data_IF_165489763721
#
_entry.id   IF_165489763721
#
_cell.length_a   1.000
_cell.length_b   1.000
_cell.length_c   1.000
_cell.angle_alpha   90.00
_cell.angle_beta   90.00
_cell.angle_gamma   90.00
#
_symmetry.space_group_name_H-M   'P 1'
#
loop_
_entity.id
_entity.type
_entity.pdbx_description
1 polymer ?
#
# COMPACT_ATOMS: atom_id res chain seq x y z
N UNK A 1 -31.98 55.96 68.76
CA UNK A 1 -30.56 55.79 68.84
C UNK A 1 -30.28 55.30 67.16
N UNK A 2 -29.94 55.73 66.59
CA UNK A 2 -28.67 56.26 65.46
C UNK A 2 -29.80 56.24 64.12
N UNK A 3 -30.03 57.04 63.73
CA UNK A 3 -29.06 58.34 63.35
C UNK A 3 -28.85 57.94 61.80
N UNK A 4 -29.52 58.73 60.58
CA UNK A 4 -29.34 59.34 59.98
C UNK A 4 -28.25 59.00 58.63
N UNK A 5 -29.36 59.26 57.45
CA UNK A 5 -29.63 60.05 56.49
C UNK A 5 -28.78 60.34 55.25
N UNK A 6 -28.70 60.54 54.47
CA UNK A 6 -30.29 60.70 53.21
C UNK A 6 -29.29 60.61 51.94
N UNK A 7 -31.21 61.14 50.82
CA UNK A 7 -30.42 61.53 49.49
C UNK A 7 -30.44 60.21 48.49
N UNK A 8 -30.94 60.57 46.79
CA UNK A 8 -32.15 61.73 46.88
C UNK A 8 -31.77 61.01 45.31
N UNK A 9 -33.00 61.61 44.34
CA UNK A 9 -33.35 61.92 42.94
C UNK A 9 -32.86 60.76 42.29
N UNK A 10 -34.24 60.63 41.47
CA UNK A 10 -34.16 61.14 39.70
C UNK A 10 -33.09 60.59 39.03
N UNK A 11 -33.37 60.02 38.22
CA UNK A 11 -34.41 59.66 36.73
C UNK A 11 -33.55 59.39 35.35
N UNK A 12 -33.84 59.45 34.34
CA UNK A 12 -33.39 59.32 33.26
C UNK A 12 -32.80 58.66 32.41
N UNK A 13 -34.24 57.60 31.81
CA UNK A 13 -33.26 57.14 30.60
C UNK A 13 -32.61 57.74 29.50
N UNK A 14 -31.32 57.10 28.55
CA UNK A 14 -30.90 57.68 27.54
C UNK A 14 -30.39 56.36 27.09
N UNK A 15 -30.84 55.46 26.12
CA UNK A 15 -30.77 55.77 24.68
C UNK A 15 -29.84 55.26 24.21
N UNK A 16 -29.45 53.94 23.18
CA UNK A 16 -28.36 53.75 22.87
C UNK A 16 -27.62 54.49 21.58
N UNK A 17 -26.34 54.28 21.71
CA UNK A 17 -25.45 54.57 20.04
C UNK A 17 -25.22 53.33 19.98
N UNK A 18 -26.00 53.21 18.30
CA UNK A 18 -25.07 52.44 17.50
C UNK A 18 -23.46 52.30 17.08
N UNK A 19 -22.64 52.12 17.76
CA UNK A 19 -21.38 51.87 16.97
C UNK A 19 -20.46 50.97 17.51
N UNK A 20 -19.44 49.93 16.33
CA UNK A 20 -18.31 49.49 16.90
C UNK A 20 -18.78 48.03 17.05
N UNK A 21 -19.60 47.30 15.86
CA UNK A 21 -19.16 45.89 15.86
C UNK A 21 -18.76 45.44 14.04
N UNK A 22 -17.75 46.39 13.97
CA UNK A 22 -16.94 45.60 12.54
C UNK A 22 -15.24 46.31 12.77
N UNK A 23 -15.07 44.98 13.75
CA UNK A 23 -13.57 44.82 13.86
C UNK A 23 -13.02 43.33 14.54
N UNK A 24 -14.22 42.53 14.33
CA UNK A 24 -13.71 41.29 15.67
C UNK A 24 -14.45 39.98 14.68
N UNK A 25 -13.84 40.17 12.94
CA UNK A 25 -13.75 39.30 12.17
C UNK A 25 -12.31 38.91 13.02
N UNK A 26 -12.83 37.42 13.89
CA UNK A 26 -11.12 36.69 14.15
C UNK A 26 -10.35 35.91 13.10
N UNK A 27 -9.09 36.87 13.18
CA UNK A 27 -8.44 36.41 13.10
C UNK A 27 -7.96 35.02 13.76
N UNK A 28 -8.64 34.04 13.34
CA UNK A 28 -8.55 32.81 14.00
C UNK A 28 -7.43 32.49 12.88
N UNK A 29 -6.17 32.96 13.52
CA UNK A 29 -4.88 32.40 13.03
C UNK A 29 -5.08 30.85 13.69
N UNK A 30 -5.64 30.16 12.12
CA UNK A 30 -5.16 29.11 12.12
C UNK A 30 -3.75 28.69 12.39
N UNK A 31 -2.81 28.38 13.57
CA UNK A 31 -1.73 28.46 13.98
C UNK A 31 -1.50 27.20 13.81
N UNK A 32 -0.64 27.24 12.06
CA UNK A 32 -0.65 25.62 11.95
C UNK A 32 0.28 24.52 13.10
N UNK A 33 -0.63 23.89 13.41
CA UNK A 33 0.11 23.07 14.73
C UNK A 33 1.67 22.84 14.00
N UNK A 34 2.49 23.33 14.36
CA UNK A 34 4.12 23.33 14.05
C UNK A 34 4.86 22.04 15.02
N UNK A 35 3.91 21.80 15.67
CA UNK A 35 4.20 20.81 16.99
C UNK A 35 2.92 19.24 16.89
N UNK A 36 2.01 19.18 15.13
CA UNK A 36 1.81 17.64 15.60
C UNK A 36 2.49 17.25 15.08
N UNK A 37 3.23 16.32 16.04
CA UNK A 37 3.53 15.07 16.28
C UNK A 37 2.44 14.00 16.58
N UNK A 38 1.50 13.45 15.89
CA UNK A 38 0.89 12.47 15.91
C UNK A 38 1.62 11.14 15.44
N UNK A 39 2.55 11.25 16.98
CA UNK A 39 3.55 9.70 17.24
C UNK A 39 2.75 9.62 18.45
N UNK A 40 0.95 9.23 18.44
CA UNK A 40 1.00 8.39 19.63
C UNK A 40 1.56 6.94 19.08
N UNK A 41 2.60 6.59 19.42
CA UNK A 41 3.75 4.96 19.20
C UNK A 41 3.10 4.07 20.22
N UNK A 42 1.76 4.44 20.92
CA UNK A 42 1.44 3.49 21.99
C UNK A 42 0.07 2.98 21.04
N UNK A 43 -0.33 3.84 20.08
CA UNK A 43 -1.60 3.13 19.26
C UNK A 43 -1.13 2.31 17.74
N UNK A 44 -0.05 2.83 17.11
CA UNK A 44 0.39 2.28 15.87
C UNK A 44 1.40 1.40 16.09
N UNK A 45 1.64 0.63 15.93
CA UNK A 45 2.48 -0.97 16.08
C UNK A 45 3.70 -0.30 14.67
N UNK A 46 4.82 0.28 15.78
CA UNK A 46 5.94 1.14 15.60
C UNK A 46 6.82 0.07 14.26
N UNK A 47 6.92 -1.09 14.48
CA UNK A 47 7.18 -2.36 14.19
C UNK A 47 6.69 -2.85 13.02
N UNK A 48 5.60 -2.36 12.72
CA UNK A 48 4.64 -3.25 11.84
C UNK A 48 5.19 -3.43 10.26
N UNK A 49 5.89 -4.46 9.91
CA UNK A 49 5.94 -4.72 8.22
C UNK A 49 4.83 -3.61 7.69
N UNK A 50 5.09 -3.12 6.73
CA UNK A 50 4.25 -2.36 5.99
C UNK A 50 4.54 -2.49 4.46
N UNK A 51 3.49 -2.46 3.36
CA UNK A 51 3.45 -2.75 2.11
C UNK A 51 4.12 -0.93 1.97
N UNK A 52 4.80 -0.52 0.97
CA UNK A 52 4.76 0.69 0.76
C UNK A 52 5.04 0.68 -0.88
N UNK A 53 4.59 1.88 -0.86
CA UNK A 53 4.75 2.53 -2.50
C UNK A 53 5.45 3.98 -2.51
N UNK A 54 6.96 3.65 -2.35
CA UNK A 54 7.47 4.74 -3.00
C UNK A 54 7.25 5.40 -3.91
N UNK A 55 6.79 6.60 -3.89
CA UNK A 55 7.00 7.82 -4.71
C UNK A 55 8.53 7.96 -4.99
N UNK A 56 8.65 7.64 -6.24
CA UNK A 56 10.09 7.89 -6.72
C UNK A 56 10.13 9.70 -6.82
N UNK A 57 10.75 10.18 -6.01
CA UNK A 57 10.86 11.90 -5.80
C UNK A 57 12.27 11.99 -7.19
N UNK A 58 11.91 13.02 -8.07
CA UNK A 58 13.12 13.33 -8.85
C UNK A 58 14.24 13.83 -8.05
N UNK A 59 15.60 14.21 -8.26
CA UNK A 59 16.41 14.84 -7.13
C UNK A 59 16.38 16.22 -7.33
N UNK A 60 15.64 17.00 -7.89
CA UNK A 60 15.39 18.50 -7.86
C UNK A 60 14.08 18.33 -6.95
N UNK A 61 13.92 17.37 -6.24
CA UNK A 61 12.43 17.35 -5.48
C UNK A 61 12.98 16.93 -4.03
N UNK A 62 13.79 15.62 -4.17
CA UNK A 62 15.03 15.28 -2.86
C UNK A 62 15.42 16.93 -2.61
N UNK A 63 16.03 17.45 -3.27
CA UNK A 63 17.18 18.93 -2.54
C UNK A 63 16.11 19.68 -2.62
N UNK A 64 15.05 19.90 -3.31
CA UNK A 64 14.59 21.30 -2.75
C UNK A 64 13.69 20.89 -1.11
N UNK A 65 13.61 19.54 -0.80
CA UNK A 65 12.68 19.31 0.71
C UNK A 65 13.57 18.89 1.33
N UNK A 66 15.04 18.46 1.17
CA UNK A 66 16.51 18.36 2.24
C UNK A 66 16.93 20.36 3.01
N UNK A 67 16.53 21.25 1.96
CA UNK A 67 16.45 22.28 2.40
C UNK A 67 16.00 22.78 3.77
N UNK A 68 16.35 23.05 4.75
CA UNK A 68 15.83 23.10 5.63
C UNK A 68 15.01 24.56 6.14
N UNK A 69 15.22 25.45 4.99
CA UNK A 69 14.95 26.85 4.81
C UNK A 69 13.38 26.49 4.57
N UNK A 70 13.37 25.55 3.42
CA UNK A 70 12.24 25.32 2.45
C UNK A 70 10.85 24.94 3.31
N UNK A 71 9.92 25.23 3.04
CA UNK A 71 7.90 24.69 3.46
C UNK A 71 8.11 23.50 2.91
N UNK A 72 8.62 21.85 3.35
CA UNK A 72 8.15 20.96 2.76
C UNK A 72 6.61 20.68 2.29
N UNK A 73 5.88 21.81 3.24
CA UNK A 73 4.38 21.59 2.30
C UNK A 73 4.02 22.22 0.86
N UNK A 74 4.73 23.54 0.97
CA UNK A 74 4.82 24.79 -0.39
C UNK A 74 5.45 24.41 -1.54
N UNK A 75 6.19 23.83 -0.84
CA UNK A 75 7.80 23.76 -2.33
C UNK A 75 8.48 22.38 -2.25
N UNK A 76 7.67 21.25 -1.89
CA UNK A 76 7.98 20.18 -2.38
C UNK A 76 7.68 19.80 -3.23
N UNK A 77 8.29 19.68 -4.82
CA UNK A 77 7.38 19.09 -5.79
C UNK A 77 6.98 17.89 -5.36
N UNK A 78 5.45 18.27 -5.92
CA UNK A 78 5.02 16.52 -6.57
C UNK A 78 5.57 15.43 -7.00
N UNK A 79 5.90 14.20 -6.75
CA UNK A 79 6.39 13.45 -7.65
C UNK A 79 5.60 13.21 -9.06
N UNK A 80 6.57 13.09 -10.27
CA UNK A 80 6.02 12.78 -11.24
C UNK A 80 4.77 11.90 -11.67
N UNK A 81 4.10 11.80 -12.17
CA UNK A 81 2.79 10.88 -12.47
C UNK A 81 4.05 9.82 -12.74
N UNK A 82 3.15 8.42 -12.34
CA UNK A 82 3.95 7.76 -11.89
C UNK A 82 4.09 6.90 -13.27
N UNK A 83 5.15 6.57 -13.92
CA UNK A 83 5.04 5.37 -14.77
C UNK A 83 4.73 4.15 -14.19
N UNK A 84 3.00 3.83 -14.80
CA UNK A 84 2.36 2.51 -14.82
C UNK A 84 3.49 1.35 -14.46
N UNK A 85 4.56 1.01 -14.91
CA UNK A 85 5.17 0.10 -14.71
C UNK A 85 6.16 -0.07 -13.32
N UNK A 86 6.11 1.19 -12.61
CA UNK A 86 7.13 1.35 -11.10
C UNK A 86 5.71 1.24 -10.12
N UNK A 87 4.32 1.23 -10.54
CA UNK A 87 3.40 0.92 -9.40
C UNK A 87 2.40 0.69 -10.13
N UNK A 88 1.64 -0.49 -9.52
CA UNK A 88 0.23 -1.11 -10.51
C UNK A 88 -0.61 -0.16 -9.41
N UNK A 89 -2.21 -0.29 -10.38
CA UNK A 89 -2.99 0.96 -9.45
C UNK A 89 -3.57 -0.69 -9.07
N UNK A 90 -4.35 -0.18 -7.46
CA UNK A 90 -4.67 -1.34 -6.75
C UNK A 90 -6.05 -1.97 -7.80
N UNK A 91 -6.76 -1.21 -9.03
CA UNK A 91 -7.11 -2.25 -10.06
C UNK A 91 -6.85 -1.90 -11.35
N UNK A 92 -6.87 -3.07 -12.03
CA UNK A 92 -5.98 -2.65 -13.45
C UNK A 92 -7.47 -2.89 -14.28
N UNK A 93 -7.31 -1.72 -15.36
CA UNK A 93 -8.62 -1.47 -15.65
C UNK A 93 -8.36 -2.05 -17.16
N UNK A 94 -9.03 -3.06 -17.25
CA UNK A 94 -8.75 -3.99 -18.74
C UNK A 94 -9.36 -3.05 -19.69
N UNK A 95 -9.77 -1.67 -19.42
CA UNK A 95 -10.28 -0.68 -21.05
C UNK A 95 -8.57 -0.27 -21.48
N UNK A 96 -7.68 -0.33 -20.36
CA UNK A 96 -6.46 0.22 -20.47
C UNK A 96 -5.81 -0.86 -21.59
N UNK A 97 -5.12 -0.93 -22.26
CA UNK A 97 -4.08 -1.89 -23.14
C UNK A 97 -2.84 -2.45 -22.72
N UNK A 98 -2.83 -1.64 -21.55
CA UNK A 98 -1.45 -2.26 -20.82
C UNK A 98 -2.18 -3.11 -19.69
N UNK A 99 -3.17 -3.25 -19.50
CA UNK A 99 -3.55 -4.16 -18.17
C UNK A 99 -4.53 -5.26 -19.38
N UNK A 100 -5.04 -5.35 -20.25
CA UNK A 100 -6.02 -6.02 -20.87
C UNK A 100 -5.26 -7.61 -21.21
N UNK A 101 -5.30 -8.55 -19.57
CA UNK A 101 -4.85 -9.82 -20.01
C UNK A 101 -5.57 -10.96 -20.45
N UNK A 102 -5.14 -11.99 -20.69
CA UNK A 102 -5.73 -12.85 -21.81
C UNK A 102 -5.42 -14.72 -20.77
N UNK A 103 -6.38 -14.96 -20.54
CA UNK A 103 -6.55 -16.35 -20.45
C UNK A 103 -6.08 -17.74 -21.74
N UNK A 104 -4.50 -17.68 -21.68
CA UNK A 104 -4.06 -18.33 -22.91
C UNK A 104 -4.22 -19.97 -22.95
N UNK A 105 -4.81 -20.46 -23.61
CA UNK A 105 -4.38 -22.20 -23.97
C UNK A 105 -3.07 -22.80 -23.21
N UNK A 106 -3.01 -23.89 -22.52
CA UNK A 106 -2.03 -24.06 -21.58
C UNK A 106 -0.83 -24.28 -21.99
N UNK A 107 0.55 -23.56 -22.03
CA UNK A 107 1.70 -23.31 -22.52
C UNK A 107 1.51 -22.46 -22.93
N UNK A 108 0.76 -21.80 -23.04
CA UNK A 108 1.22 -20.28 -24.07
C UNK A 108 1.14 -19.31 -22.98
N UNK A 109 1.79 -17.86 -23.62
CA UNK A 109 1.93 -17.08 -22.38
C UNK A 109 1.21 -15.62 -23.12
N UNK A 110 0.53 -14.93 -22.49
CA UNK A 110 -0.10 -13.91 -22.58
C UNK A 110 0.85 -12.86 -22.94
N UNK A 111 1.42 -12.39 -24.25
CA UNK A 111 1.74 -11.53 -24.73
C UNK A 111 1.46 -9.40 -24.22
N UNK A 112 0.61 -9.50 -23.42
CA UNK A 112 0.32 -8.54 -22.26
C UNK A 112 1.18 -8.59 -21.02
N UNK A 113 1.65 -9.80 -21.00
CA UNK A 113 2.15 -10.43 -19.62
C UNK A 113 3.18 -8.91 -19.08
N UNK A 114 3.16 -8.46 -17.91
CA UNK A 114 3.74 -7.56 -17.11
C UNK A 114 5.08 -7.46 -17.01
N UNK A 115 6.35 -7.01 -17.90
CA UNK A 115 7.69 -7.81 -17.69
C UNK A 115 8.36 -7.60 -16.56
N UNK A 116 8.24 -6.21 -15.67
CA UNK A 116 8.62 -6.12 -14.07
C UNK A 116 8.11 -5.38 -13.55
N UNK A 117 7.86 -5.91 -12.43
CA UNK A 117 7.41 -4.58 -11.15
C UNK A 117 7.82 -4.73 -10.19
N UNK A 118 7.99 -4.24 -8.95
CA UNK A 118 8.05 -4.12 -7.75
C UNK A 118 7.52 -3.54 -6.49
N UNK A 119 7.26 -4.39 -5.69
CA UNK A 119 6.43 -4.28 -4.37
C UNK A 119 7.64 -3.96 -3.33
N UNK A 120 7.73 -2.98 -2.32
CA UNK A 120 8.49 -2.42 -1.47
C UNK A 120 7.99 -2.93 -0.03
N UNK A 121 8.97 -3.21 0.51
CA UNK A 121 8.07 -3.36 1.90
C UNK A 121 9.18 -2.77 2.71
N UNK A 122 8.29 -1.89 3.96
CA UNK A 122 9.15 -1.13 5.35
C UNK A 122 8.94 -1.92 6.35
N UNK A 123 9.77 -2.70 7.14
CA UNK A 123 10.48 -3.10 8.28
C UNK A 123 11.24 -2.27 9.27
N UNK A 124 10.74 -1.62 10.18
CA UNK A 124 12.03 -1.09 11.03
C UNK A 124 12.23 -1.96 12.51
N UNK A 125 11.54 -3.31 12.55
CA UNK A 125 11.98 -3.86 13.89
C UNK A 125 13.54 -3.88 13.50
N UNK A 126 14.53 -3.76 14.72
CA UNK A 126 15.44 -4.49 14.93
C UNK A 126 15.58 -5.41 15.88
N UNK A 127 16.24 -6.24 15.63
CA UNK A 127 16.80 -7.31 16.71
C UNK A 127 17.35 -6.80 17.85
N UNK A 128 18.30 -7.71 19.15
CA UNK A 128 19.09 -7.02 19.91
C UNK A 128 20.05 -6.92 19.36
N UNK A 129 20.12 -7.35 18.06
CA UNK A 129 22.10 -7.23 17.58
C UNK A 129 21.98 -6.26 16.55
N UNK A 130 20.62 -5.12 16.46
CA UNK A 130 20.67 -4.56 15.53
C UNK A 130 20.74 -5.19 14.22
N UNK A 131 20.13 -6.02 14.06
CA UNK A 131 19.60 -6.86 12.72
C UNK A 131 18.22 -6.96 12.30
N UNK A 132 18.14 -6.48 11.20
CA UNK A 132 16.51 -6.08 10.49
C UNK A 132 16.00 -7.88 10.42
N UNK A 133 14.32 -7.81 10.94
CA UNK A 133 13.76 -9.03 10.66
C UNK A 133 13.95 -9.90 9.10
N UNK A 134 13.64 -10.96 9.31
CA UNK A 134 13.19 -11.55 7.86
C UNK A 134 11.64 -11.30 7.53
N UNK A 135 11.93 -11.10 6.35
CA UNK A 135 10.06 -10.60 5.55
C UNK A 135 10.10 -11.78 4.71
N UNK A 136 8.57 -12.35 4.77
CA UNK A 136 8.33 -13.34 3.74
C UNK A 136 7.17 -13.10 3.01
N UNK A 137 7.08 -13.21 1.92
CA UNK A 137 5.91 -12.98 1.24
C UNK A 137 5.00 -13.93 0.16
N UNK A 138 3.45 -14.05 0.65
CA UNK A 138 2.91 -14.76 -0.41
C UNK A 138 2.43 -13.92 -1.42
N UNK A 139 2.02 -14.77 -2.49
CA UNK A 139 1.00 -14.31 -3.30
C UNK A 139 -0.44 -15.18 -3.46
N UNK A 140 -1.51 -14.84 -3.20
CA UNK A 140 -2.95 -15.35 -2.76
C UNK A 140 -3.89 -14.74 -3.97
N UNK A 141 -4.13 -15.72 -4.96
CA UNK A 141 -5.45 -15.52 -5.76
C UNK A 141 -6.63 -16.22 -5.12
N UNK A 142 -7.58 -14.92 -5.51
CA UNK A 142 -8.83 -14.99 -5.33
C UNK A 142 -9.15 -15.65 -3.65
N UNK A 143 -8.25 -15.31 -3.07
CA UNK A 143 -8.50 -15.46 -1.31
C UNK A 143 -9.67 -14.55 -0.39
N UNK A 144 -10.02 -15.98 -0.04
CA UNK A 144 -11.29 -15.02 0.94
C UNK A 144 -11.13 -15.70 2.08
N UNK A 145 -11.08 -14.81 3.58
CA UNK A 145 -10.65 -15.37 4.84
C UNK A 145 -11.58 -16.26 5.62
N UNK A 146 -12.80 -16.62 5.03
CA UNK A 146 -13.60 -17.77 5.13
C UNK A 146 -13.24 -18.79 4.80
N UNK A 147 -12.39 -19.14 3.34
CA UNK A 147 -12.12 -20.36 2.95
C UNK A 147 -11.66 -21.51 3.94
N UNK A 148 -11.92 -22.61 3.93
CA UNK A 148 -11.62 -23.86 4.65
C UNK A 148 -10.36 -24.30 4.42
N UNK A 149 -9.49 -23.93 2.89
CA UNK A 149 -8.76 -24.57 2.62
C UNK A 149 -7.64 -22.99 1.87
N UNK A 150 -7.33 -22.60 2.51
CA UNK A 150 -6.75 -20.99 2.02
C UNK A 150 -5.27 -21.27 1.80
N UNK A 151 -4.47 -22.47 1.99
CA UNK A 151 -3.59 -22.79 1.14
C UNK A 151 -3.58 -23.15 -0.06
N UNK A 152 -4.63 -23.23 -0.83
CA UNK A 152 -5.26 -23.40 -2.22
C UNK A 152 -5.44 -22.15 -2.55
N UNK A 153 -5.34 -20.85 -2.17
CA UNK A 153 -5.31 -19.41 -2.60
C UNK A 153 -3.87 -19.55 -2.98
N UNK A 154 -2.73 -20.02 -2.20
CA UNK A 154 -1.04 -19.97 -2.77
C UNK A 154 -0.61 -20.14 -3.75
N UNK A 155 -0.97 -18.67 -4.91
CA UNK A 155 -0.39 -18.97 -6.35
C UNK A 155 1.09 -18.60 -6.46
N UNK A 156 1.49 -18.79 -7.68
CA UNK A 156 2.63 -17.75 -8.31
C UNK A 156 3.97 -18.17 -7.70
N UNK A 157 4.13 -19.53 -7.31
CA UNK A 157 5.34 -19.73 -6.03
C UNK A 157 6.38 -19.77 -7.01
N UNK A 158 6.36 -19.82 -8.41
CA UNK A 158 7.55 -19.36 -9.58
C UNK A 158 8.36 -18.15 -9.65
N UNK A 159 7.55 -17.11 -9.19
CA UNK A 159 7.67 -15.76 -9.06
C UNK A 159 8.07 -15.50 -7.39
N UNK A 160 7.51 -15.80 -6.46
CA UNK A 160 7.83 -15.95 -5.02
C UNK A 160 7.52 -17.13 -4.01
N UNK A 161 8.82 -17.08 -3.66
CA UNK A 161 8.80 -18.66 -2.42
C UNK A 161 8.47 -17.77 -1.02
N UNK A 162 7.21 -18.78 -0.67
CA UNK A 162 6.83 -18.52 0.47
C UNK A 162 8.00 -18.33 1.90
N UNK A 163 9.01 -19.47 1.48
CA UNK A 163 9.80 -20.51 2.62
C UNK A 163 11.02 -19.34 2.46
N UNK A 164 11.13 -18.39 1.34
CA UNK A 164 12.74 -17.55 1.53
C UNK A 164 12.65 -16.25 1.89
N UNK A 165 13.44 -15.64 2.91
CA UNK A 165 13.15 -14.10 3.28
C UNK A 165 13.35 -13.73 1.81
N UNK A 166 12.61 -12.23 2.04
CA UNK A 166 13.02 -11.24 0.96
C UNK A 166 14.03 -10.44 1.18
N UNK A 167 14.65 -10.32 -0.15
CA UNK A 167 15.51 -9.30 -0.31
C UNK A 167 15.89 -7.71 0.05
N UNK A 168 16.81 -7.26 0.86
CA UNK A 168 17.05 -5.78 0.79
C UNK A 168 17.38 -5.29 -0.50
N UNK A 169 16.14 -4.08 -0.30
CA UNK A 169 16.11 -3.39 -1.80
C UNK A 169 17.47 -3.04 -2.26
N UNK A 170 18.18 -2.82 -3.43
CA UNK A 170 19.49 -3.07 -3.55
C UNK A 170 19.00 -1.67 -4.26
N UNK A 171 18.68 -1.14 -4.64
CA UNK A 171 18.70 0.51 -5.81
C UNK A 171 18.02 1.37 -5.34
N UNK A 172 16.66 1.35 -4.32
CA UNK A 172 16.15 2.63 -3.89
C UNK A 172 16.49 3.66 -3.55
N UNK A 173 16.90 4.59 -3.81
CA UNK A 173 16.96 5.61 -2.69
C UNK A 173 15.99 6.40 -2.29
N UNK A 174 15.23 6.20 -1.51
CA UNK A 174 14.16 5.95 -0.66
C UNK A 174 14.37 6.46 0.71
N UNK A 175 14.57 7.68 0.90
CA UNK A 175 14.73 8.27 2.49
C UNK A 175 13.42 9.18 2.33
N UNK A 176 12.17 9.13 3.64
CA UNK A 176 11.31 9.43 3.69
C UNK A 176 12.03 10.62 4.66
N UNK A 177 11.79 12.13 4.28
CA UNK A 177 12.28 13.37 5.11
C UNK A 177 11.74 12.91 6.79
N UNK A 178 12.72 13.11 7.43
CA UNK A 178 12.73 13.21 8.73
C UNK A 178 11.95 11.80 9.32
N UNK A 179 12.40 10.70 9.06
CA UNK A 179 12.37 9.16 9.06
C UNK A 179 13.93 8.43 9.22
N UNK A 180 13.60 7.96 10.47
CA UNK A 180 14.79 7.22 10.11
C UNK A 180 14.85 5.59 8.91
N UNK A 181 15.88 4.94 8.50
CA UNK A 181 16.15 4.37 7.66
C UNK A 181 15.06 3.24 7.44
N UNK A 182 14.08 3.15 6.57
CA UNK A 182 12.76 2.41 6.76
C UNK A 182 13.05 0.48 6.08
N UNK A 183 14.68 0.45 5.92
CA UNK A 183 15.27 -0.86 5.63
C UNK A 183 14.58 -1.81 5.20
N UNK A 184 14.41 -1.23 4.00
CA UNK A 184 13.36 -1.43 2.59
C UNK A 184 13.75 -3.17 2.60
N UNK A 185 12.88 -3.74 2.01
CA UNK A 185 12.84 -5.22 1.08
C UNK A 185 11.87 -4.77 0.00
N UNK A 186 12.52 -6.00 -1.11
CA UNK A 186 12.25 -6.01 -2.75
C UNK A 186 11.27 -6.73 -2.90
N UNK A 187 10.07 -7.42 -3.52
CA UNK A 187 9.51 -7.93 -3.64
C UNK A 187 9.62 -7.39 -5.29
N UNK A 188 10.19 -8.50 -6.44
CA UNK A 188 10.14 -7.95 -7.40
C UNK A 188 9.30 -9.06 -8.51
N UNK A 189 8.29 -8.71 -8.86
CA UNK A 189 7.33 -9.72 -9.74
C UNK A 189 7.58 -9.49 -11.12
N UNK A 190 7.90 -10.85 -12.04
CA UNK A 190 8.59 -10.60 -13.73
C UNK A 190 10.21 -10.80 -13.63
N UNK A 191 10.37 -10.74 -15.05
CA UNK A 191 11.58 -10.08 -15.40
C UNK A 191 11.25 -9.87 -16.93
N UNK A 192 12.35 -9.47 -17.46
CA UNK A 192 12.52 -9.65 -19.12
C UNK A 192 12.50 -11.20 -19.97
N UNK A 193 13.02 -11.95 -19.31
CA UNK A 193 13.05 -13.57 -19.73
C UNK A 193 11.59 -14.28 -19.32
N UNK A 194 11.10 -13.67 -18.32
CA UNK A 194 9.37 -14.36 -17.52
C UNK A 194 8.75 -13.30 -17.17
N UNK A 195 7.96 -12.68 -17.96
CA UNK A 195 7.33 -11.80 -18.16
C UNK A 195 6.20 -12.39 -16.76
N UNK A 196 5.86 -11.38 -15.58
CA UNK A 196 4.59 -11.84 -14.61
C UNK A 196 3.21 -11.97 -15.44
N UNK A 197 2.83 -12.85 -15.15
CA UNK A 197 1.56 -13.14 -15.92
C UNK A 197 0.15 -13.78 -15.01
N UNK A 198 -1.07 -12.75 -15.01
CA UNK A 198 -1.80 -12.62 -14.07
C UNK A 198 -2.54 -13.40 -14.50
N UNK A 199 -2.95 -14.27 -15.47
CA UNK A 199 -3.98 -15.31 -16.07
C UNK A 199 -3.20 -16.55 -16.24
N UNK A 200 -2.08 -16.77 -16.70
CA UNK A 200 -1.97 -17.81 -16.93
C UNK A 200 -0.43 -18.46 -15.97
N UNK A 201 0.41 -17.29 -14.98
CA UNK A 201 1.35 -17.91 -14.01
C UNK A 201 1.08 -18.48 -12.83
N UNK A 202 -0.77 -18.66 -13.31
CA UNK A 202 -1.24 -18.99 -11.32
C UNK A 202 -1.03 -20.75 -11.47
N UNK A 203 -0.07 -21.48 -11.81
CA UNK A 203 0.13 -22.83 -11.84
C UNK A 203 -0.52 -23.75 -12.67
N UNK A 204 -0.20 -24.62 -13.48
CA UNK A 204 -0.74 -25.79 -13.96
C UNK A 204 -1.99 -25.61 -14.97
N UNK A 205 -2.61 -24.40 -14.49
CA UNK A 205 -3.76 -24.00 -15.36
C UNK A 205 -4.02 -22.68 -15.34
N UNK A 206 -4.23 -22.42 -16.63
CA UNK A 206 -4.90 -20.60 -16.78
C UNK A 206 -6.03 -20.64 -16.01
N UNK A 207 -6.17 -19.27 -15.46
CA UNK A 207 -7.50 -18.80 -15.02
C UNK A 207 -8.58 -18.75 -15.66
N UNK A 208 -9.80 -18.77 -15.54
CA UNK A 208 -11.11 -19.08 -15.95
C UNK A 208 -11.44 -17.15 -16.82
N UNK A 209 -11.53 -16.84 -17.92
CA UNK A 209 -12.42 -15.79 -18.21
C UNK A 209 -12.95 -15.30 -16.80
N UNK A 210 -13.11 -13.78 -16.51
CA UNK A 210 -13.60 -13.23 -15.30
C UNK A 210 -12.53 -12.39 -14.43
N UNK A 211 -13.28 -11.74 -13.45
CA UNK A 211 -12.90 -10.84 -12.55
C UNK A 211 -11.65 -11.92 -11.41
N UNK A 212 -10.99 -11.54 -11.48
CA UNK A 212 -9.79 -12.07 -10.07
C UNK A 212 -9.00 -10.91 -9.02
N UNK A 213 -8.35 -11.66 -7.88
CA UNK A 213 -7.84 -10.77 -7.11
C UNK A 213 -6.70 -11.61 -6.73
N UNK A 214 -5.62 -10.62 -7.03
CA UNK A 214 -4.52 -11.16 -6.39
C UNK A 214 -3.91 -10.41 -4.84
N UNK A 215 -3.70 -10.92 -4.17
CA UNK A 215 -3.81 -10.45 -2.26
C UNK A 215 -2.44 -10.69 -2.36
N UNK A 216 -1.07 -9.88 -1.82
CA UNK A 216 0.12 -9.95 -1.46
C UNK A 216 0.48 -9.56 -0.10
N UNK A 217 0.49 -10.40 0.41
CA UNK A 217 0.74 -10.73 2.04
C UNK A 217 1.95 -10.93 2.49
N UNK A 218 2.73 -10.22 2.79
CA UNK A 218 3.87 -9.83 3.53
C UNK A 218 3.89 -9.55 5.45
N UNK A 219 4.94 -10.66 5.85
CA UNK A 219 4.76 -10.96 7.15
C UNK A 219 6.14 -11.33 7.87
N UNK A 220 6.82 -10.85 8.96
CA UNK A 220 8.00 -11.05 10.10
C UNK A 220 8.09 -12.51 10.35
N UNK A 221 6.77 -13.31 9.85
CA UNK A 221 7.23 -14.45 10.46
C UNK A 221 7.19 -16.13 9.23
N UNK A 222 8.09 -16.59 9.44
CA UNK A 222 7.70 -17.70 8.63
C UNK A 222 6.53 -18.34 8.46
N UNK A 223 6.23 -18.80 7.30
CA UNK A 223 5.33 -19.28 6.22
C UNK A 223 4.87 -20.55 7.29
N UNK A 224 4.02 -20.76 7.89
CA UNK A 224 3.19 -22.30 8.47
C UNK A 224 3.77 -23.43 7.17
N UNK A 225 4.96 -24.35 8.16
CA UNK A 225 4.99 -25.63 7.51
C UNK A 225 4.78 -26.73 8.54
N UNK A 226 3.73 -27.61 7.99
CA UNK A 226 3.21 -28.44 8.81
C UNK A 226 4.17 -29.63 9.44
N UNK A 227 4.64 -30.38 10.62
CA UNK A 227 5.39 -30.82 10.66
C UNK A 227 5.18 -32.53 9.91
N UNK A 228 5.69 -32.93 9.24
CA UNK A 228 5.61 -34.25 8.21
C UNK A 228 4.78 -35.36 9.14
N UNK A 229 3.57 -35.78 9.41
CA UNK A 229 3.32 -37.31 10.01
C UNK A 229 4.21 -38.52 9.22
N UNK A 230 5.22 -38.06 7.90
CA UNK A 230 6.11 -38.72 6.97
C UNK A 230 5.30 -39.13 6.11
N UNK A 231 4.68 -37.98 5.26
CA UNK A 231 3.76 -37.93 4.11
C UNK A 231 4.02 -36.29 3.22
N UNK A 232 5.40 -36.40 2.84
CA UNK A 232 5.58 -35.12 2.14
C UNK A 232 4.85 -34.43 1.23
N UNK A 233 3.77 -33.72 2.15
CA UNK A 233 2.94 -32.34 1.49
C UNK A 233 3.57 -31.47 2.99
N UNK A 234 4.01 -30.45 2.44
CA UNK A 234 4.08 -29.03 2.45
C UNK A 234 2.83 -28.37 2.31
N UNK A 235 2.04 -28.34 3.75
CA UNK A 235 0.77 -27.38 3.07
C UNK A 235 1.36 -25.84 3.52
N UNK A 236 1.90 -25.13 2.75
CA UNK A 236 1.75 -23.46 2.58
C UNK A 236 0.50 -23.28 3.34
N UNK A 237 0.66 -22.90 4.63
CA UNK A 237 -0.98 -22.31 5.17
C UNK A 237 -0.96 -20.78 4.96
N UNK A 238 -1.78 -20.43 5.17
CA UNK A 238 -1.95 -18.88 5.52
C UNK A 238 -1.00 -18.43 6.42
N UNK A 239 -0.17 -17.22 6.77
CA UNK A 239 0.52 -16.97 7.83
C UNK A 239 0.44 -17.47 9.23
N UNK A 240 1.31 -17.42 9.91
CA UNK A 240 0.71 -18.16 11.08
C UNK A 240 0.72 -16.50 12.12
N UNK A 241 -0.02 -16.14 12.11
CA UNK A 241 -0.25 -14.55 12.28
C UNK A 241 -0.97 -14.93 13.72
N UNK A 242 0.19 -15.81 14.59
CA UNK A 242 0.14 -15.63 16.33
C UNK A 242 0.24 -14.25 16.90
N UNK A 243 -0.37 -14.24 17.95
CA UNK A 243 -0.23 -13.05 18.63
C UNK A 243 1.37 -12.63 18.51
N UNK A 244 1.53 -11.33 18.07
CA UNK A 244 2.62 -11.18 17.56
C UNK A 244 3.70 -11.12 16.40
N UNK A 245 2.61 -11.44 15.57
CA UNK A 245 3.14 -11.07 13.97
C UNK A 245 3.08 -9.91 13.44
N UNK A 246 3.76 -9.25 12.65
CA UNK A 246 3.39 -8.29 11.76
C UNK A 246 3.16 -8.33 10.37
N UNK A 247 2.24 -8.07 10.05
CA UNK A 247 1.76 -8.34 8.63
C UNK A 247 1.15 -6.89 7.64
N UNK A 248 1.32 -7.12 6.43
CA UNK A 248 0.61 -6.00 5.65
C UNK A 248 -0.32 -6.53 4.29
N UNK A 249 -1.38 -6.15 3.90
CA UNK A 249 -2.01 -7.09 2.73
C UNK A 249 -2.09 -5.72 1.85
N UNK A 250 -2.00 -6.14 0.60
CA UNK A 250 -1.81 -5.20 -0.28
C UNK A 250 -2.88 -6.15 -1.63
N UNK A 251 -4.01 -5.76 -2.16
CA UNK A 251 -5.12 -6.52 -3.36
C UNK A 251 -4.83 -5.93 -4.30
N UNK A 252 -4.82 -6.29 -5.65
CA UNK A 252 -5.04 -5.96 -6.81
C UNK A 252 -5.87 -7.07 -7.34
N UNK A 253 -7.43 -5.78 -8.65
CA UNK A 253 -8.50 -6.52 -9.13
C UNK A 253 -7.36 -6.72 -10.17
N UNK A 254 -8.55 -7.72 -10.92
CA UNK A 254 -8.01 -7.62 -12.65
C UNK A 254 -8.46 -8.41 -13.17
N UNK A 255 -8.78 -8.30 -14.35
CA UNK A 255 -9.90 -9.15 -15.49
C UNK A 255 -9.11 -9.71 -16.33
N UNK A 256 -9.22 -10.99 -16.51
CA UNK A 256 -8.77 -12.31 -17.06
C UNK A 256 -9.73 -12.29 -18.64
N UNK A 257 -9.51 -11.90 -19.53
CA UNK A 257 -10.42 -12.07 -20.91
C UNK A 257 -10.45 -13.46 -21.49
N UNK A 258 -10.99 -14.06 -22.15
CA UNK A 258 -11.40 -15.25 -23.50
C UNK A 258 -10.30 -14.49 -24.56
N UNK A 259 -9.38 -15.58 -24.66
CA UNK A 259 -8.50 -15.41 -25.86
C UNK A 259 -9.40 -15.52 -27.01
N UNK A 260 -9.50 -14.76 -28.45
CA UNK A 260 -10.17 -14.98 -29.39
C UNK A 260 -9.41 -15.77 -30.29
N UNK A 261 -8.16 -16.45 -30.24
CA UNK A 261 -7.58 -17.41 -31.01
C UNK A 261 -7.27 -18.38 -30.23
N UNK A 262 -7.22 -19.36 -31.21
CA UNK A 262 -6.58 -20.98 -30.88
C UNK A 262 -4.65 -20.53 -30.07
N UNK A 263 -4.04 -18.90 -30.56
CA UNK A 263 -2.93 -18.59 -30.08
C UNK A 263 -3.17 -17.40 -29.62
N UNK A 264 -2.57 -17.48 -28.50
CA UNK A 264 -2.70 -16.32 -28.03
C UNK A 264 -2.00 -14.88 -28.25
N UNK A 265 -2.05 -14.67 -29.27
CA UNK A 265 -1.13 -13.69 -30.09
C UNK A 265 -1.25 -11.93 -29.76
N UNK A 266 -2.37 -11.94 -28.82
CA UNK A 266 -2.51 -10.35 -28.07
C UNK A 266 -3.70 -10.01 -28.56
N UNK A 267 -4.25 -10.95 -29.30
CA UNK A 267 -6.25 -10.49 -29.57
C UNK A 267 -7.24 -10.94 -28.55
N UNK A 268 -7.04 -10.08 -26.99
CA UNK A 268 -8.37 -10.52 -26.09
C UNK A 268 -9.78 -10.22 -26.75
N UNK A 269 -10.47 -10.69 -26.18
CA UNK A 269 -11.91 -10.56 -26.54
C UNK A 269 -12.21 -9.88 -25.15
N UNK A 270 -12.25 -8.47 -25.59
CA UNK A 270 -12.94 -7.67 -24.15
C UNK A 270 -14.01 -7.96 -24.07
N UNK A 271 -14.27 -7.95 -22.33
CA UNK A 271 -15.84 -7.95 -21.93
C UNK A 271 -16.41 -7.17 -22.64
N UNK A 272 -17.95 -7.59 -23.16
CA UNK A 272 -18.76 -6.61 -23.41
C UNK A 272 -18.82 -5.76 -22.55
N UNK A 273 -19.55 -4.27 -22.51
CA UNK A 273 -20.22 -3.70 -21.51
C UNK A 273 -20.65 -4.17 -20.68
N UNK A 274 -21.14 -4.18 -19.41
CA UNK A 274 -22.37 -4.43 -18.96
C UNK A 274 -23.57 -3.67 -19.40
N UNK A 275 -24.44 -3.86 -19.82
CA UNK A 275 -25.12 -2.58 -19.87
C UNK A 275 -26.50 -2.43 -18.89
#
# INVERSE_FOLDING_TARGET
GGEVEPMSARAVALALPLAALAAALAAACVIPDRDIIIKDETISNRYAVRIVEPLRLTVEASEACDDPETDPLEECPQPPPDDPRNVLPHFLDPSNPLYAFCSCPKGQGDAGAQPTFSIYIEDRDLDAQNEPDEIFAALLLDYTPTNAKPHDSVRYRNFVNPQEPLPRAASIDYQPIGRPDPLLRELTLGNEFRPFDLCNGAIDTPLSPGFHSLSVIVTDRPWFTPDDDGLQTIQEGVPDLAAGATFDVLTYVFFCAESGSATCDGECIAPEEPL
#
